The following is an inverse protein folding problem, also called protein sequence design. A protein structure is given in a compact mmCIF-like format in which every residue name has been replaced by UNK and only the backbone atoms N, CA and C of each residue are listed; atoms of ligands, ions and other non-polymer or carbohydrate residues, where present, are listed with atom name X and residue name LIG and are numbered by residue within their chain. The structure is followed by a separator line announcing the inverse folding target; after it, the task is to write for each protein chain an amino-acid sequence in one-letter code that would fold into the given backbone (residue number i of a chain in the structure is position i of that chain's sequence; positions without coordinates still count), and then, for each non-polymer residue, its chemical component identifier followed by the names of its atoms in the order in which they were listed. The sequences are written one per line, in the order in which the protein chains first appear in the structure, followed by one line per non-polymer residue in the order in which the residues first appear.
data_IF_181123928282
#
_entry.id   IF_181123928282
#
_cell.length_a   1.000
_cell.length_b   1.000
_cell.length_c   1.000
_cell.angle_alpha   90.00
_cell.angle_beta   90.00
_cell.angle_gamma   90.00
#
_symmetry.space_group_name_H-M   'P 1'
#
loop_
_entity.id
_entity.type
_entity.pdbx_description
1 polymer ?
#
# COMPACT_ATOMS: atom_id res chain seq x y z
N UNK A 1 18.00 -23.88 2.73
CA UNK A 1 17.18 -23.22 1.63
C UNK A 1 15.80 -22.43 1.39
N UNK A 2 15.40 -23.72 2.13
CA UNK A 2 13.44 -23.43 2.99
C UNK A 2 13.61 -22.32 3.45
N UNK A 3 14.44 -22.15 4.18
CA UNK A 3 14.07 -20.65 5.27
C UNK A 3 14.34 -19.47 4.59
N UNK A 4 14.91 -19.71 3.58
CA UNK A 4 14.99 -18.36 2.87
C UNK A 4 14.19 -17.96 2.43
N UNK A 5 13.34 -18.58 1.76
CA UNK A 5 11.94 -18.56 1.18
C UNK A 5 11.10 -18.53 1.41
N UNK A 6 11.22 -19.17 3.00
CA UNK A 6 10.30 -18.74 3.82
C UNK A 6 10.58 -17.57 4.40
N UNK A 7 11.34 -16.56 4.90
CA UNK A 7 11.47 -15.68 5.23
C UNK A 7 10.99 -14.58 4.05
N UNK A 8 10.84 -14.73 2.81
CA UNK A 8 10.45 -13.96 1.80
C UNK A 8 9.07 -14.35 1.86
N UNK A 9 8.56 -15.35 1.91
CA UNK A 9 6.84 -15.94 1.77
C UNK A 9 5.83 -15.15 3.13
N UNK A 10 6.89 -14.71 4.30
CA UNK A 10 5.98 -14.28 5.31
C UNK A 10 6.26 -12.55 5.66
N UNK A 11 6.51 -12.13 3.94
CA UNK A 11 6.72 -10.81 4.73
C UNK A 11 5.47 -10.20 3.73
N UNK A 12 5.06 -9.21 4.27
CA UNK A 12 3.30 -8.44 3.96
C UNK A 12 3.47 -7.00 3.42
N UNK A 13 2.39 -6.79 2.37
CA UNK A 13 2.74 -4.89 2.75
C UNK A 13 1.94 -4.34 3.34
N UNK A 14 1.92 -3.55 4.17
CA UNK A 14 0.90 -2.58 5.34
C UNK A 14 0.86 -1.41 4.09
N UNK A 15 -0.41 -1.15 4.08
CA UNK A 15 -1.12 0.50 3.39
C UNK A 15 -1.66 1.22 4.51
N UNK A 16 -1.50 0.98 6.07
CA UNK A 16 -2.09 1.25 6.94
C UNK A 16 -1.89 2.77 7.06
N UNK A 17 -0.45 3.41 6.53
CA UNK A 17 -0.22 4.91 6.59
C UNK A 17 -0.66 5.35 5.24
N UNK A 18 -1.23 5.03 4.36
CA UNK A 18 -1.74 5.36 2.94
C UNK A 18 -3.50 5.88 3.45
N UNK A 19 -4.19 5.38 4.35
CA UNK A 19 -5.31 4.89 4.47
C UNK A 19 -5.12 5.68 5.86
N UNK A 20 -4.71 6.35 7.02
CA UNK A 20 -4.33 7.31 7.13
C UNK A 20 -3.94 8.70 6.47
N UNK A 21 -3.50 8.60 6.12
CA UNK A 21 -2.97 10.41 5.22
C UNK A 21 -4.30 10.37 4.97
N UNK A 22 -4.94 9.26 3.77
CA UNK A 22 -6.47 9.96 3.81
C UNK A 22 -7.37 10.43 4.52
N UNK A 23 -7.07 9.58 5.70
CA UNK A 23 -8.59 10.32 6.66
C UNK A 23 -7.57 11.40 6.87
N UNK A 24 -6.48 12.33 7.08
CA UNK A 24 -5.74 13.55 7.35
C UNK A 24 -6.65 14.68 6.04
N UNK A 25 -6.00 13.74 5.14
CA UNK A 25 -6.46 14.85 3.98
C UNK A 25 -7.80 14.89 3.45
N UNK A 26 -8.96 14.09 4.32
CA UNK A 26 -10.23 14.30 4.24
C UNK A 26 -10.89 13.87 2.69
N UNK A 27 -9.82 12.30 2.29
CA UNK A 27 -10.23 11.90 1.31
C UNK A 27 -10.62 10.33 1.71
N UNK A 28 -11.32 10.06 0.11
CA UNK A 28 -11.95 9.10 0.11
C UNK A 28 -11.24 7.76 -0.74
N UNK A 29 -11.50 6.63 -0.93
CA UNK A 29 -10.64 5.84 -1.75
C UNK A 29 -11.15 6.54 -3.24
N UNK A 30 -12.00 6.27 -3.45
CA UNK A 30 -12.80 6.95 -4.25
C UNK A 30 -12.11 8.58 -4.91
N UNK A 31 -12.05 9.65 -4.07
CA UNK A 31 -11.22 10.38 -4.35
C UNK A 31 -9.66 10.50 -4.98
N UNK A 32 -8.79 9.27 -3.80
CA UNK A 32 -7.22 8.68 -4.57
C UNK A 32 -7.60 8.37 -5.96
N UNK A 33 -8.70 7.31 -5.90
CA UNK A 33 -8.31 6.65 -7.48
C UNK A 33 -8.87 7.71 -8.60
N UNK A 34 -9.61 8.96 -8.18
CA UNK A 34 -9.73 9.42 -9.77
C UNK A 34 -8.54 10.55 -9.86
N UNK A 35 -8.26 10.98 -8.18
CA UNK A 35 -7.18 12.00 -8.72
C UNK A 35 -5.47 11.52 -9.08
N UNK A 36 -5.15 10.04 -8.89
CA UNK A 36 -4.37 9.40 -8.96
C UNK A 36 -4.50 8.64 -10.44
N UNK A 37 -5.35 8.46 -10.95
CA UNK A 37 -5.52 8.08 -12.03
C UNK A 37 -5.42 6.61 -11.88
N UNK A 38 -5.48 5.97 -11.07
CA UNK A 38 -5.37 4.54 -11.02
C UNK A 38 -6.91 3.86 -11.28
N UNK A 39 -6.93 2.62 -11.17
CA UNK A 39 -7.64 1.58 -11.57
C UNK A 39 -8.38 1.23 -10.38
N UNK A 40 -9.74 0.86 -10.47
CA UNK A 40 -10.67 0.39 -9.20
C UNK A 40 -9.89 -0.59 -8.52
N UNK A 41 -9.39 -1.19 -9.42
CA UNK A 41 -8.81 -3.19 -9.40
C UNK A 41 -7.58 -3.04 -8.73
N UNK A 42 -7.07 -1.58 -8.75
CA UNK A 42 -5.57 -1.75 -8.04
C UNK A 42 -6.21 -0.91 -6.71
N UNK A 43 -7.07 -0.06 -6.21
CA UNK A 43 -7.90 0.29 -5.26
C UNK A 43 -8.43 -0.72 -4.24
N UNK A 44 -9.18 -1.88 -5.24
CA UNK A 44 -9.50 -2.98 -4.51
C UNK A 44 -7.89 -3.82 -3.14
N UNK A 45 -7.15 -4.16 -4.27
CA UNK A 45 -5.80 -4.45 -4.23
C UNK A 45 -5.53 -4.11 -2.99
N UNK A 46 -5.10 -2.36 -2.92
CA UNK A 46 -4.38 -1.63 -2.04
C UNK A 46 -5.61 -2.13 -0.56
N UNK A 47 -6.88 -2.31 -0.72
CA UNK A 47 -7.81 -2.27 -0.23
C UNK A 47 -7.51 -4.01 1.18
N UNK A 48 -7.01 -4.61 0.24
CA UNK A 48 -6.63 -6.19 0.34
C UNK A 48 -5.44 -6.30 1.17
N UNK A 49 -4.61 -5.31 1.01
CA UNK A 49 -3.24 -5.66 1.71
C UNK A 49 -2.07 -6.71 0.62
N UNK A 50 -2.77 -6.22 -0.78
CA UNK A 50 -2.05 -6.77 -1.66
C UNK A 50 -1.26 -5.75 -2.54
N UNK A 51 -0.60 -6.64 -2.80
CA UNK A 51 0.79 -5.78 -4.00
C UNK A 51 0.11 -5.28 -5.29
N UNK A 52 0.60 -3.82 -5.35
CA UNK A 52 0.20 -3.32 -6.82
C UNK A 52 1.54 -3.09 -7.59
N UNK A 53 1.32 -2.72 -8.84
CA UNK A 53 2.59 -2.80 -9.71
C UNK A 53 2.91 -0.96 -9.03
N UNK A 54 4.56 -1.18 -8.86
CA UNK A 54 5.34 0.37 -8.61
C UNK A 54 4.97 1.27 -9.52
N UNK A 55 4.53 1.54 -10.50
CA UNK A 55 3.73 2.35 -11.35
C UNK A 55 2.73 3.22 -10.54
N UNK A 56 1.17 2.40 -9.95
CA UNK A 56 0.45 2.69 -9.09
C UNK A 56 1.27 3.37 -7.90
N UNK A 57 1.97 2.55 -7.34
CA UNK A 57 2.50 3.70 -6.38
C UNK A 57 2.88 4.75 -6.30
N UNK A 58 3.36 4.92 -7.45
CA UNK A 58 4.00 6.22 -7.66
C UNK A 58 3.36 7.67 -8.24
N UNK A 59 2.25 6.78 -8.65
CA UNK A 59 0.71 7.52 -9.26
C UNK A 59 0.05 8.16 -7.81
N UNK A 60 0.57 7.19 -7.17
CA UNK A 60 -0.19 7.83 -5.51
C UNK A 60 1.10 8.35 -5.02
N UNK A 61 2.03 8.84 -4.82
CA UNK A 61 2.98 9.20 -4.32
C UNK A 61 2.81 10.81 -4.72
N UNK A 62 2.98 10.81 -6.29
CA UNK A 62 2.90 11.95 -6.78
C UNK A 62 1.41 12.55 -6.49
N UNK A 63 0.50 11.93 -5.91
CA UNK A 63 -0.82 12.77 -5.75
C UNK A 63 -0.85 13.38 -4.62
N UNK A 64 -0.17 12.19 -3.75
CA UNK A 64 -0.12 13.27 -2.39
C UNK A 64 1.13 13.83 -1.86
N UNK A 65 1.72 13.91 -3.03
CA UNK A 65 2.93 14.97 -2.49
C UNK A 65 3.76 13.82 -1.38
N UNK A 66 4.15 12.55 -1.91
CA UNK A 66 4.22 12.11 -0.46
C UNK A 66 6.09 11.09 -1.01
N UNK A 67 6.86 10.15 -0.34
CA UNK A 67 7.43 9.19 -0.73
C UNK A 67 6.93 8.04 -0.32
N UNK A 68 7.26 7.11 -0.79
CA UNK A 68 6.74 5.35 -0.54
C UNK A 68 6.95 4.66 0.90
N UNK A 69 7.84 5.70 1.65
CA UNK A 69 7.73 5.04 3.09
C UNK A 69 6.50 5.87 3.81
N UNK A 70 6.00 7.25 3.45
CA UNK A 70 4.88 7.65 3.80
C UNK A 70 3.56 6.73 3.69
N UNK A 71 3.28 6.04 2.58
CA UNK A 71 2.47 4.98 2.47
C UNK A 71 2.20 3.82 2.88
N UNK A 72 3.36 3.36 2.64
CA UNK A 72 3.66 1.60 2.74
C UNK A 72 4.84 1.27 3.70
N UNK A 73 4.89 0.27 3.75
CA UNK A 73 5.50 -0.22 4.97
C UNK A 73 5.70 -1.92 4.17
N UNK A 74 6.80 -2.57 4.93
CA UNK A 74 6.81 -4.20 4.78
C UNK A 74 7.47 -4.85 5.96
N UNK A 75 6.13 -5.01 6.58
CA UNK A 75 6.16 -6.53 7.87
C UNK A 75 6.35 -7.83 7.55
N UNK A 76 6.78 -8.81 8.50
CA UNK A 76 6.57 -9.99 8.45
C UNK A 76 5.83 -10.83 9.17
N UNK A 77 5.44 -11.55 8.90
CA UNK A 77 3.62 -12.44 8.84
C UNK A 77 3.67 -12.22 10.77
N UNK A 78 5.33 -12.96 10.88
CA UNK A 78 4.78 -12.99 12.65
C UNK A 78 4.72 -11.66 12.79
N UNK A 79 5.59 -10.61 12.47
CA UNK A 79 4.86 -9.70 13.07
C UNK A 79 3.40 -8.74 13.84
N UNK A 80 3.00 -9.47 11.77
CA UNK A 80 1.73 -9.25 12.10
C UNK A 80 0.95 -10.16 13.01
N UNK A 81 1.09 -11.11 12.94
CA UNK A 81 0.20 -11.94 14.18
C UNK A 81 0.33 -11.22 15.81
N UNK A 82 1.59 -10.67 15.76
CA UNK A 82 1.27 -10.32 17.23
C UNK A 82 0.20 -9.25 17.41
#
# INVERSE_FOLDING_TARGET
MNENLRGIDTMQVSYKKLWKMLIDKDMKKKDLQADAGISWASVTKLSKGETVSMEVIMKICKTLNCNIGDIMDLIQDEDAEQ
#
